data_IF_413609900408
#
_entry.id   IF_413609900408
#
_cell.length_a   1.000
_cell.length_b   1.000
_cell.length_c   1.000
_cell.angle_alpha   90.00
_cell.angle_beta   90.00
_cell.angle_gamma   90.00
#
_symmetry.space_group_name_H-M   'P 1'
#
loop_
_entity.id
_entity.type
_entity.pdbx_description
1 polymer ?
#
# COMPACT_ATOMS: atom_id res chain seq x y z
N UNK A 1 7.96 14.51 20.03
CA UNK A 1 7.16 13.87 19.27
C UNK A 1 5.82 14.02 19.97
N UNK A 2 4.73 14.62 20.13
CA UNK A 2 3.40 13.91 21.36
C UNK A 2 2.81 12.42 19.99
N UNK A 3 3.26 11.59 21.04
CA UNK A 3 2.05 9.85 20.45
C UNK A 3 0.64 10.53 19.39
N UNK A 4 0.68 10.25 18.40
CA UNK A 4 -0.86 10.34 17.75
C UNK A 4 -1.40 9.42 18.36
N UNK A 5 -2.72 10.30 18.88
CA UNK A 5 -4.02 9.22 19.21
C UNK A 5 -5.11 9.12 18.58
N UNK A 6 -4.84 7.38 18.72
CA UNK A 6 -5.88 6.82 17.37
C UNK A 6 -6.90 7.00 17.76
N UNK A 7 -8.26 6.98 16.76
CA UNK A 7 -9.72 6.64 17.08
C UNK A 7 -9.65 5.04 17.67
N UNK A 8 -10.93 5.21 18.11
CA UNK A 8 -11.00 3.88 18.67
C UNK A 8 -12.18 2.73 17.56
N UNK A 9 -12.89 4.01 16.74
CA UNK A 9 -13.30 3.61 15.81
C UNK A 9 -12.98 3.07 14.92
N UNK A 10 -12.89 2.35 13.75
CA UNK A 10 -12.24 1.24 12.71
C UNK A 10 -12.54 2.50 11.20
N UNK A 11 -13.49 2.82 11.13
CA UNK A 11 -13.86 3.76 10.08
C UNK A 11 -12.90 5.30 10.03
N UNK A 12 -13.26 5.27 11.21
CA UNK A 12 -12.20 7.22 11.70
C UNK A 12 -10.69 6.44 11.83
N UNK A 13 -10.41 5.78 12.66
CA UNK A 13 -8.70 5.67 12.58
C UNK A 13 -8.54 5.31 10.78
N UNK A 14 -9.21 4.53 9.86
CA UNK A 14 -8.69 4.36 8.41
C UNK A 14 -8.63 5.95 7.84
N UNK A 15 -9.78 6.81 8.27
CA UNK A 15 -9.40 8.39 7.51
C UNK A 15 -8.59 8.93 8.52
N UNK A 16 -8.18 9.04 9.85
CA UNK A 16 -7.43 9.88 10.46
C UNK A 16 -5.80 9.11 9.62
N UNK A 17 -5.66 7.83 9.80
CA UNK A 17 -4.22 7.25 9.33
C UNK A 17 -4.30 7.78 7.69
N UNK A 18 -5.26 7.89 6.97
CA UNK A 18 -4.91 8.12 5.78
C UNK A 18 -4.57 9.81 5.55
N UNK A 19 -5.03 10.52 6.71
CA UNK A 19 -4.74 12.09 6.13
C UNK A 19 -3.53 12.29 6.52
N UNK A 20 -3.16 11.25 7.68
CA UNK A 20 -1.90 11.41 8.15
C UNK A 20 -0.75 10.99 7.21
N UNK A 21 -0.82 10.41 6.34
CA UNK A 21 -0.29 9.69 5.54
C UNK A 21 0.08 10.22 4.34
N UNK A 22 -0.88 11.27 3.99
CA UNK A 22 -1.05 11.78 2.67
C UNK A 22 -0.12 13.19 2.94
N UNK A 23 -0.20 13.28 3.96
CA UNK A 23 0.47 14.69 4.72
C UNK A 23 2.00 14.35 4.43
N UNK A 24 2.92 12.85 5.18
CA UNK A 24 4.24 13.01 5.04
C UNK A 24 4.17 12.17 3.53
N UNK A 25 3.21 11.98 2.30
CA UNK A 25 3.45 10.63 1.71
C UNK A 25 5.16 11.43 0.86
N UNK A 26 4.97 12.45 0.53
CA UNK A 26 6.40 13.54 0.02
C UNK A 26 7.91 12.99 0.54
N UNK A 27 7.75 13.14 1.79
CA UNK A 27 8.72 12.70 2.57
C UNK A 27 8.95 11.05 2.20
N UNK A 28 7.92 10.14 2.19
CA UNK A 28 8.68 8.83 2.12
C UNK A 28 8.61 8.38 0.49
N UNK A 29 8.04 9.02 -0.44
CA UNK A 29 8.54 9.14 -1.55
C UNK A 29 10.22 9.51 -1.99
N UNK A 30 10.82 10.35 -1.36
CA UNK A 30 12.49 10.73 -1.01
C UNK A 30 13.09 9.44 -1.02
N UNK A 31 11.96 9.04 0.54
CA UNK A 31 12.92 7.47 0.77
C UNK A 31 12.77 5.97 0.14
N UNK A 32 11.41 6.21 -0.80
CA UNK A 32 11.29 4.95 -1.61
C UNK A 32 11.69 5.04 -3.00
N UNK A 33 12.95 5.69 -3.82
CA UNK A 33 13.30 5.58 -4.75
C UNK A 33 13.72 4.25 -5.62
N UNK A 34 14.21 3.41 -4.74
CA UNK A 34 14.58 2.25 -5.40
C UNK A 34 13.30 1.21 -4.54
N UNK A 35 13.44 0.28 -5.97
CA UNK A 35 12.97 -0.75 -5.73
C UNK A 35 12.25 -2.06 -4.94
N UNK A 36 13.33 -1.92 -4.11
CA UNK A 36 14.05 -2.51 -2.87
C UNK A 36 13.19 -1.84 -1.62
N UNK A 37 13.53 -0.25 -1.56
CA UNK A 37 13.04 0.29 -0.90
C UNK A 37 11.77 0.60 -0.61
N UNK A 38 10.99 0.62 -1.70
CA UNK A 38 9.40 0.72 -1.93
C UNK A 38 9.28 -0.51 -1.29
N UNK A 39 9.69 -1.55 -1.86
CA UNK A 39 9.11 -3.03 -1.33
C UNK A 39 9.11 -3.30 0.40
N UNK A 40 10.48 -3.18 0.72
CA UNK A 40 10.67 -2.87 2.16
C UNK A 40 9.68 -2.41 3.04
N UNK A 41 9.07 -0.93 2.81
CA UNK A 41 8.42 0.08 3.16
C UNK A 41 6.72 -1.25 2.78
N UNK A 42 6.43 -1.07 1.95
CA UNK A 42 5.38 -1.83 2.00
C UNK A 42 4.75 -3.55 2.62
N UNK A 43 6.23 -3.85 3.49
CA UNK A 43 6.07 -4.83 4.24
C UNK A 43 5.75 -4.57 5.10
N UNK A 44 6.96 -3.00 5.84
CA UNK A 44 6.81 -2.60 7.10
C UNK A 44 5.11 -2.17 6.95
N UNK A 45 4.44 -1.76 5.99
CA UNK A 45 3.16 -1.37 6.24
C UNK A 45 2.25 -2.59 6.70
N UNK A 46 2.97 -3.75 6.06
CA UNK A 46 1.83 -5.59 6.31
C UNK A 46 2.05 -5.24 7.73
N UNK A 47 3.11 -5.64 8.33
CA UNK A 47 3.53 -5.41 9.56
C UNK A 47 3.04 -4.95 10.53
N UNK A 48 3.11 -3.64 9.94
CA UNK A 48 2.45 -2.66 11.40
C UNK A 48 0.60 -2.68 10.91
N UNK A 49 0.05 -3.15 10.34
CA UNK A 49 -1.10 -3.35 10.17
C UNK A 49 -1.82 -4.71 10.60
N UNK A 50 -0.63 -5.62 10.38
CA UNK A 50 -1.17 -6.86 11.17
C UNK A 50 -0.98 -6.83 12.54
N UNK A 51 0.15 -6.03 13.54
CA UNK A 51 0.30 -6.13 14.68
C UNK A 51 -0.73 -4.95 15.24
N UNK A 52 -1.36 -4.27 14.41
CA UNK A 52 -2.14 -3.41 14.70
C UNK A 52 -3.71 -3.37 14.50
N UNK A 53 -4.20 -4.20 15.52
CA UNK A 53 -5.90 -4.73 14.93
C UNK A 53 -6.72 -3.84 13.99
N UNK A 54 -6.66 -2.60 15.12
CA UNK A 54 -7.50 -1.42 14.45
C UNK A 54 -7.23 -0.86 12.32
N UNK A 55 -5.88 -1.16 12.27
CA UNK A 55 -5.59 -0.75 10.75
C UNK A 55 -5.80 -1.92 10.11
N UNK A 56 -6.07 -2.97 10.42
CA UNK A 56 -6.25 -4.64 9.68
C UNK A 56 -6.80 -4.39 7.97
N UNK A 57 -8.27 -3.48 8.19
CA UNK A 57 -9.08 -3.17 7.41
C UNK A 57 -8.78 -1.88 6.44
N UNK A 58 -7.58 -1.34 7.06
CA UNK A 58 -6.83 0.06 6.60
C UNK A 58 -5.50 -0.14 5.29
N UNK A 59 -5.47 -1.86 5.45
CA UNK A 59 -3.69 -1.91 4.55
C UNK A 59 -4.28 -1.66 3.12
N UNK A 60 -4.98 -1.88 2.59
CA UNK A 60 -5.58 -2.23 0.79
C UNK A 60 -5.60 -0.57 0.76
N UNK A 61 -6.76 0.44 1.48
CA UNK A 61 -6.55 1.92 1.51
C UNK A 61 -5.21 2.77 1.22
N UNK A 62 -4.04 2.54 2.60
CA UNK A 62 -2.98 3.29 2.86
C UNK A 62 -1.97 2.49 1.37
N UNK A 63 -2.04 1.09 0.91
CA UNK A 63 -1.44 0.66 -0.48
C UNK A 63 -1.45 1.90 -1.73
N UNK A 64 -3.41 1.88 -1.75
CA UNK A 64 -3.55 2.79 -2.91
C UNK A 64 -3.67 4.16 -2.80
N UNK A 65 -3.26 4.71 -1.29
CA UNK A 65 -2.63 6.11 -1.22
C UNK A 65 -1.28 6.42 -1.84
N UNK A 66 -0.62 5.45 -1.76
CA UNK A 66 0.68 5.47 -1.73
C UNK A 66 1.30 5.31 -3.05
N UNK A 67 0.42 4.07 -3.65
CA UNK A 67 0.48 4.28 -5.16
C UNK A 67 0.22 5.52 -5.89
N UNK A 68 -1.18 6.30 -5.63
CA UNK A 68 -1.56 7.01 -6.52
C UNK A 68 -0.78 8.63 -5.63
N UNK A 69 0.13 8.59 -4.97
CA UNK A 69 1.11 9.56 -4.35
C UNK A 69 2.56 9.51 -4.50
N UNK A 70 2.89 8.48 -5.92
CA UNK A 70 4.28 8.22 -6.14
C UNK A 70 5.33 7.22 -5.39
N UNK A 71 4.59 6.75 -4.22
CA UNK A 71 5.64 6.38 -3.32
C UNK A 71 5.84 4.73 -3.12
N UNK A 72 4.73 3.82 -3.91
CA UNK A 72 4.96 2.61 -4.39
C UNK A 72 4.29 2.90 -5.74
N UNK A 73 5.54 2.07 -6.50
CA UNK A 73 5.18 1.70 -8.21
C UNK A 73 4.83 0.16 -8.07
N UNK A 74 3.93 0.13 -9.08
CA UNK A 74 3.37 -0.72 -9.74
C UNK A 74 3.91 -2.36 -9.48
N UNK A 75 5.48 -2.07 -9.73
CA UNK A 75 6.10 -3.40 -10.09
C UNK A 75 6.27 -3.28 -8.36
N UNK A 76 6.81 -2.57 -7.70
CA UNK A 76 6.62 -3.03 -6.15
C UNK A 76 5.48 -3.58 -5.10
N UNK A 77 4.76 -3.45 -5.82
CA UNK A 77 3.78 -4.03 -5.08
C UNK A 77 3.01 -5.42 -5.86
N UNK A 78 3.62 -5.29 -7.30
CA UNK A 78 2.67 -6.90 -7.74
C UNK A 78 3.91 -7.36 -7.20
N UNK A 79 5.44 -7.55 -7.15
CA UNK A 79 6.54 -7.77 -6.57
C UNK A 79 6.03 -8.70 -5.34
N UNK A 80 5.76 -7.47 -4.56
CA UNK A 80 4.99 -8.53 -3.01
C UNK A 80 4.13 -8.97 -2.92
N UNK A 81 2.69 -8.68 -3.85
CA UNK A 81 1.97 -9.51 -4.06
C UNK A 81 1.82 -11.29 -4.37
N UNK A 82 2.84 -11.50 -5.36
CA UNK A 82 3.33 -12.47 -6.10
C UNK A 82 4.68 -13.53 -5.55
N UNK A 83 5.40 -12.79 -4.43
CA UNK A 83 6.36 -13.45 -3.96
C UNK A 83 7.23 -12.67 -2.75
N UNK A 84 6.89 -11.42 -2.31
CA UNK A 84 8.04 -10.62 -1.67
C UNK A 84 7.02 -10.29 -0.68
N UNK A 85 6.12 -10.59 0.14
CA UNK A 85 4.94 -10.83 0.92
C UNK A 85 5.50 -11.39 1.96
N UNK A 86 5.52 -10.92 3.59
CA UNK A 86 5.63 -11.05 4.99
C UNK A 86 4.79 -12.04 5.28
N UNK A 87 5.01 -13.09 6.01
CA UNK A 87 4.11 -14.33 6.95
C UNK A 87 3.00 -13.80 7.75
N UNK A 88 3.16 -12.05 7.94
CA UNK A 88 1.83 -11.76 8.77
C UNK A 88 0.90 -11.15 8.05
N UNK A 89 -0.13 -12.48 8.61
CA UNK A 89 -1.35 -11.54 8.16
C UNK A 89 -1.47 -11.83 6.50
N UNK A 90 -0.87 -12.49 6.20
CA UNK A 90 -0.61 -13.04 4.37
C UNK A 90 -1.85 -13.15 3.51
N UNK A 91 -2.46 -14.45 4.06
CA UNK A 91 -3.65 -14.64 3.26
C UNK A 91 -4.93 -13.69 3.35
N UNK A 92 -4.75 -13.10 4.73
CA UNK A 92 -5.74 -11.69 4.97
C UNK A 92 -5.23 -10.74 3.64
N UNK A 93 -4.44 -10.66 3.78
CA UNK A 93 -3.86 -8.92 2.84
C UNK A 93 -3.65 -9.35 1.14
N UNK A 94 -3.66 -10.65 0.87
CA UNK A 94 -3.39 -10.86 -0.28
C UNK A 94 -5.13 -10.60 -0.59
N UNK A 95 -5.47 -11.04 0.12
CA UNK A 95 -7.36 -11.20 -0.33
C UNK A 95 -7.88 -9.64 0.13
N UNK A 96 -7.11 -8.78 0.31
CA UNK A 96 -7.59 -7.12 0.55
C UNK A 96 -7.23 -6.48 -0.77
N UNK A 97 -6.24 -7.28 -1.20
CA UNK A 97 -5.43 -6.56 -2.03
C UNK A 97 -5.45 -7.47 -4.05
N UNK A 98 -6.15 -8.27 -4.07
CA UNK A 98 -6.85 -9.11 -4.85
C UNK A 98 -7.29 -7.87 -6.11
N UNK A 99 -8.37 -6.87 -5.95
CA UNK A 99 -9.24 -6.83 -6.87
C UNK A 99 -8.15 -5.16 -7.09
N UNK A 100 -7.41 -4.95 -6.92
CA UNK A 100 -6.53 -3.62 -7.09
C UNK A 100 -5.27 -4.48 -7.83
N UNK A 101 -4.59 -5.47 -7.71
CA UNK A 101 -4.06 -6.13 -8.37
C UNK A 101 -4.08 -6.25 -9.58
N UNK A 102 -5.32 -7.15 -9.51
CA UNK A 102 -6.20 -7.28 -11.14
C UNK A 102 -6.24 -5.70 -11.77
N UNK A 103 -6.59 -4.86 -10.69
CA UNK A 103 -6.82 -3.88 -11.99
C UNK A 103 -5.31 -2.82 -12.76
N UNK A 104 -4.10 -3.49 -11.90
CA UNK A 104 -2.95 -2.91 -12.45
C UNK A 104 -2.39 -3.56 -13.51
N UNK A 105 -2.50 -5.22 -13.07
CA UNK A 105 -2.25 -5.92 -14.14
C UNK A 105 -2.93 -5.57 -15.49
N UNK A 106 -4.33 -5.09 -15.72
CA UNK A 106 -4.50 -4.93 -16.87
C UNK A 106 -4.67 -3.80 -17.02
N UNK A 107 -4.75 -2.82 -16.46
CA UNK A 107 -4.36 -1.16 -16.76
C UNK A 107 -3.00 -1.22 -17.74
N UNK A 108 -2.17 -1.99 -17.57
CA UNK A 108 -0.98 -2.25 -18.80
C UNK A 108 -1.43 -2.71 -19.92
N UNK A 109 -2.60 -3.88 -20.32
CA UNK A 109 -2.49 -4.51 -21.05
C UNK A 109 -3.64 -3.30 -22.02
N UNK A 110 -4.51 -2.30 -21.70
CA UNK A 110 -5.29 -1.51 -22.49
C UNK A 110 -4.34 -0.50 -23.08
N UNK A 111 -2.99 -0.54 -22.34
CA UNK A 111 -1.93 0.46 -22.68
C UNK A 111 -1.32 0.24 -23.94
N UNK A 112 -0.64 -0.75 -23.96
CA UNK A 112 0.31 -1.78 -24.82
C UNK A 112 -0.55 -1.97 -25.99
N UNK A 113 -1.92 -1.97 -26.16
CA UNK A 113 -2.97 -2.12 -27.02
C UNK A 113 -3.06 -1.38 -28.22
N UNK A 114 -2.60 0.02 -27.88
CA UNK A 114 -3.01 1.32 -28.70
C UNK A 114 -1.97 1.84 -29.11
N UNK A 115 -1.12 1.19 -29.65
CA UNK A 115 0.35 1.02 -30.43
C UNK A 115 0.51 0.57 -31.52
N UNK A 116 -0.35 0.26 -32.26
CA UNK A 116 -0.09 -0.55 -33.46
C UNK A 116 -0.89 -0.17 -34.39
N UNK A 117 -0.99 0.84 -35.16
CA UNK A 117 -1.78 1.77 -36.40
C UNK A 117 -1.09 2.75 -36.74
#
# INVERSE_FOLDING_TARGET
MHSVEWNKKEELVTEQALKHLKHYAPLLAVFSTQGQSELILLQKIQEYCYDNIHFMKSFHKIVVLFYKADVLSEEAILKWYKEAHVAKGKSVFLEQMKKFVEWLQNAEEESESEGDD
#
